data_IF_239880371815
#
_entry.id   IF_239880371815
#
_cell.length_a   1.000
_cell.length_b   1.000
_cell.length_c   1.000
_cell.angle_alpha   90.00
_cell.angle_beta   90.00
_cell.angle_gamma   90.00
#
_symmetry.space_group_name_H-M   'P 1'
#
loop_
_entity.id
_entity.type
_entity.pdbx_description
1 polymer ?
#
# COMPACT_ATOMS: atom_id res chain seq x y z
N UNK A 1 -9.63 11.72 -0.45
CA UNK A 1 -8.90 10.60 -1.37
C UNK A 1 -8.48 9.69 0.16
N UNK A 2 -7.75 9.84 0.85
CA UNK A 2 -7.74 9.80 2.29
C UNK A 2 -7.69 10.38 3.46
N UNK A 3 -7.77 10.08 4.77
CA UNK A 3 -8.25 10.67 6.26
C UNK A 3 -6.91 9.94 7.00
N UNK A 4 -6.31 10.57 8.22
CA UNK A 4 -5.40 10.25 8.73
C UNK A 4 -6.27 10.38 10.19
N UNK A 5 -6.11 9.70 11.77
CA UNK A 5 -6.40 9.63 12.22
C UNK A 5 -5.03 9.08 13.69
N UNK A 6 -5.61 10.09 14.74
CA UNK A 6 -4.60 10.23 15.57
C UNK A 6 -5.16 9.90 16.92
N UNK A 7 -4.06 9.76 18.04
CA UNK A 7 -4.48 10.05 19.37
C UNK A 7 -4.47 11.48 19.53
N UNK A 8 -3.69 12.62 19.14
CA UNK A 8 -3.72 14.13 19.24
C UNK A 8 -4.57 14.66 17.76
N UNK A 9 -5.34 15.50 17.77
CA UNK A 9 -6.50 15.60 17.28
C UNK A 9 -5.60 16.75 15.78
N UNK A 10 -4.07 17.10 16.16
CA UNK A 10 -3.20 17.32 15.58
C UNK A 10 -3.40 16.43 14.27
N UNK A 11 -3.26 15.31 14.35
CA UNK A 11 -2.56 14.25 13.39
C UNK A 11 -4.09 14.46 12.68
N UNK A 12 -5.19 14.80 12.86
CA UNK A 12 -6.27 14.45 11.70
C UNK A 12 -6.35 15.20 10.50
N UNK A 13 -5.93 14.56 9.82
CA UNK A 13 -6.37 15.38 8.50
C UNK A 13 -6.99 14.92 7.01
N UNK A 14 -7.61 15.56 6.41
CA UNK A 14 -8.05 15.09 4.95
C UNK A 14 -7.42 15.48 4.13
N UNK A 15 -6.91 14.62 2.94
CA UNK A 15 -6.73 14.75 1.59
C UNK A 15 -7.60 14.26 0.54
N UNK A 16 -8.01 14.89 0.04
CA UNK A 16 -8.71 15.85 -1.14
C UNK A 16 -7.46 16.04 -2.32
N UNK A 17 -8.24 15.32 -3.75
CA UNK A 17 -7.98 15.87 -5.34
C UNK A 17 -8.40 17.24 -5.05
N UNK A 18 -7.73 17.93 -6.02
CA UNK A 18 -7.84 19.40 -6.50
C UNK A 18 -8.01 19.34 -7.76
N UNK A 19 -7.34 18.34 -8.27
CA UNK A 19 -7.40 19.04 -9.84
C UNK A 19 -9.32 18.04 -10.17
N UNK A 20 -9.05 19.02 -11.66
CA UNK A 20 -10.57 18.39 -12.33
C UNK A 20 -9.98 16.82 -12.80
N UNK A 21 -11.07 15.90 -12.54
CA UNK A 21 -11.24 14.32 -13.18
C UNK A 21 -10.41 14.93 -14.55
N UNK A 22 -9.09 14.23 -15.21
CA UNK A 22 -8.75 14.17 -16.45
C UNK A 22 -9.66 13.29 -17.88
N UNK A 23 -9.83 12.09 -17.13
CA UNK A 23 -10.77 11.35 -17.89
C UNK A 23 -11.20 10.28 -16.78
N UNK A 24 -13.11 10.55 -16.83
CA UNK A 24 -13.77 9.58 -15.74
C UNK A 24 -14.07 7.91 -16.75
N UNK A 25 -14.03 7.84 -17.79
CA UNK A 25 -14.19 6.94 -18.48
C UNK A 25 -13.59 5.96 -18.90
N UNK A 26 -12.18 6.02 -18.88
CA UNK A 26 -10.87 5.40 -19.07
C UNK A 26 -11.04 4.17 -17.80
N UNK A 27 -10.95 2.70 -18.38
CA UNK A 27 -10.57 1.93 -18.05
C UNK A 27 -9.14 1.43 -17.45
N UNK A 28 -9.68 1.07 -15.72
CA UNK A 28 -8.66 1.49 -15.22
C UNK A 28 -8.43 -0.41 -14.55
N UNK A 29 -7.21 -0.68 -14.72
CA UNK A 29 -6.62 -1.84 -13.51
C UNK A 29 -5.32 -1.77 -12.75
N UNK A 30 -5.22 -2.09 -11.76
CA UNK A 30 -4.44 -2.03 -10.83
C UNK A 30 -3.59 -3.24 -10.33
N UNK A 31 -2.22 -3.56 -10.69
CA UNK A 31 -1.91 -4.67 -10.02
C UNK A 31 -0.86 -4.51 -8.72
N UNK A 32 -0.99 -5.61 -8.17
CA UNK A 32 -1.00 -5.43 -6.88
C UNK A 32 -0.81 -6.39 -5.79
N UNK A 33 0.41 -6.50 -5.12
CA UNK A 33 1.48 -7.77 -4.48
C UNK A 33 1.80 -7.69 -3.33
N UNK A 34 1.76 -8.55 -2.01
CA UNK A 34 2.48 -8.52 -0.99
C UNK A 34 3.31 -7.83 -1.10
N UNK A 35 4.47 -6.97 -2.20
CA UNK A 35 5.19 -5.57 -2.04
C UNK A 35 4.52 -4.56 -1.66
N UNK A 36 3.35 -4.52 -2.80
CA UNK A 36 2.79 -3.18 -2.54
C UNK A 36 2.48 -2.44 -0.85
N UNK A 37 3.01 -1.55 -0.84
CA UNK A 37 2.39 -0.99 0.42
C UNK A 37 2.51 0.29 0.70
N UNK A 38 1.71 1.11 2.06
CA UNK A 38 1.79 2.45 2.15
C UNK A 38 0.94 3.26 1.33
N UNK A 39 0.97 4.08 0.68
CA UNK A 39 0.67 5.05 -0.44
C UNK A 39 0.24 3.99 -1.64
N UNK A 40 1.11 2.70 -1.81
CA UNK A 40 0.80 2.25 -3.49
C UNK A 40 -0.76 1.29 -2.50
N UNK A 41 -0.84 1.60 -1.30
CA UNK A 41 -2.25 0.77 -0.68
C UNK A 41 -3.60 2.35 -0.95
N UNK A 42 -3.24 3.00 -0.33
CA UNK A 42 -3.77 3.55 -0.63
C UNK A 42 -4.09 4.64 -2.08
N UNK A 43 -3.29 4.47 -3.14
CA UNK A 43 -4.33 4.01 -4.42
C UNK A 43 -5.21 2.99 -5.00
N UNK A 44 -4.34 1.65 -4.64
CA UNK A 44 -4.91 0.79 -5.08
C UNK A 44 -6.55 0.95 -4.22
N UNK A 45 -6.59 0.98 -3.26
CA UNK A 45 -7.82 0.95 -2.26
C UNK A 45 -8.61 2.01 -2.39
N UNK A 46 -8.32 3.05 -2.45
CA UNK A 46 -9.04 4.72 -3.19
C UNK A 46 -10.01 4.09 -4.46
N UNK A 47 -9.00 3.33 -5.27
CA UNK A 47 -9.20 2.86 -6.71
C UNK A 47 -11.01 2.06 -6.30
N UNK A 48 -10.17 1.03 -5.85
CA UNK A 48 -11.39 0.06 -5.15
C UNK A 48 -12.57 0.55 -4.59
N UNK A 49 -12.54 1.42 -3.57
CA UNK A 49 -13.38 1.90 -2.68
C UNK A 49 -14.29 2.78 -3.59
N UNK A 50 -14.29 3.49 -4.72
CA UNK A 50 -14.78 4.23 -5.28
C UNK A 50 -15.86 3.26 -6.28
N UNK A 51 -14.97 1.70 -6.64
CA UNK A 51 -15.74 1.27 -7.61
C UNK A 51 -14.95 1.72 -8.92
N UNK A 52 -13.70 2.46 -9.17
CA UNK A 52 -13.40 2.84 -10.26
C UNK A 52 -12.25 2.30 -11.26
N UNK A 53 -11.83 1.30 -11.02
CA UNK A 53 -10.86 0.29 -11.21
C UNK A 53 -11.36 -1.01 -10.71
N UNK A 54 -10.04 -2.14 -11.61
CA UNK A 54 -10.15 -3.70 -11.39
C UNK A 54 -8.74 -3.57 -10.61
N UNK A 55 -8.90 -3.82 -9.04
CA UNK A 55 -7.36 -4.50 -8.45
C UNK A 55 -7.23 -5.95 -8.16
N UNK A 56 -6.04 -6.36 -9.22
CA UNK A 56 -5.64 -7.63 -10.11
C UNK A 56 -4.04 -7.77 -9.35
N UNK A 57 -4.68 -9.11 -8.92
CA UNK A 57 -2.90 -10.11 -8.20
C UNK A 57 -2.72 -10.41 -6.96
N UNK A 58 -2.18 -9.95 -5.89
CA UNK A 58 -2.29 -10.65 -4.82
C UNK A 58 -2.54 -9.46 -3.46
N UNK A 59 -3.07 -10.25 -2.19
CA UNK A 59 -2.79 -9.73 -1.23
C UNK A 59 -1.93 -8.17 -0.42
N UNK A 60 -2.06 -7.41 -0.74
CA UNK A 60 -0.91 -6.14 -0.33
C UNK A 60 -0.54 -6.29 0.85
N UNK A 61 1.07 -5.38 1.04
CA UNK A 61 1.72 -5.64 2.63
C UNK A 61 0.49 -5.32 3.81
N UNK A 62 -0.45 -4.54 3.62
CA UNK A 62 -1.09 -3.86 5.26
C UNK A 62 -0.29 -3.12 6.03
N UNK A 63 0.39 -1.75 5.19
CA UNK A 63 0.75 -0.46 6.01
C UNK A 63 0.13 0.53 6.37
N UNK A 64 -0.51 0.89 7.43
CA UNK A 64 -1.47 1.76 7.76
C UNK A 64 -1.30 2.50 8.38
N UNK A 65 -0.13 2.96 9.06
CA UNK A 65 0.21 3.82 10.05
C UNK A 65 1.44 4.81 9.33
N UNK A 66 0.82 5.98 10.12
CA UNK A 66 1.86 7.39 9.76
C UNK A 66 3.06 7.34 10.20
N UNK A 67 4.07 7.31 10.33
CA UNK A 67 5.61 7.95 10.70
C UNK A 67 5.93 9.47 11.00
N UNK A 68 6.19 10.14 11.75
CA UNK A 68 6.71 11.08 11.73
C UNK A 68 8.23 10.95 12.38
N UNK A 69 9.06 11.95 11.89
CA UNK A 69 10.62 12.18 12.63
C UNK A 69 10.81 13.33 12.92
N UNK A 70 10.95 13.87 14.44
CA UNK A 70 10.78 14.55 14.96
C UNK A 70 12.62 14.88 15.54
N UNK A 71 13.31 15.81 15.80
CA UNK A 71 14.11 15.87 16.27
C UNK A 71 14.04 16.00 17.92
N UNK A 72 14.99 15.54 18.45
CA UNK A 72 15.24 15.59 19.43
C UNK A 72 16.67 16.35 20.23
N UNK A 73 17.58 16.62 20.02
CA UNK A 73 18.31 17.30 19.85
C UNK A 73 19.67 16.58 19.92
N UNK A 74 20.85 17.10 20.32
CA UNK A 74 22.42 16.40 19.92
C UNK A 74 22.47 15.32 18.99
N UNK A 75 21.74 16.13 18.01
CA UNK A 75 21.74 15.43 15.67
C UNK A 75 21.24 14.00 16.26
N UNK A 76 20.30 13.74 17.46
CA UNK A 76 19.29 12.76 17.15
C UNK A 76 18.10 13.33 16.71
N UNK A 77 17.44 11.97 16.14
CA UNK A 77 15.83 11.65 15.63
C UNK A 77 15.34 10.71 16.52
N UNK A 78 13.73 10.80 16.13
CA UNK A 78 12.75 9.92 16.70
C UNK A 78 11.46 9.58 15.65
N UNK A 79 11.56 8.23 15.51
CA UNK A 79 10.50 8.24 14.57
C UNK A 79 9.07 7.22 15.51
N UNK A 80 8.39 8.39 15.60
CA UNK A 80 7.20 7.88 16.06
C UNK A 80 5.82 7.70 15.03
N UNK A 81 5.19 6.46 15.58
CA UNK A 81 3.82 6.42 15.14
C UNK A 81 2.53 6.99 15.31
N UNK A 82 2.47 8.04 14.78
CA UNK A 82 1.61 9.43 15.29
C UNK A 82 -0.43 9.27 14.59
N UNK A 83 -0.64 8.52 13.65
CA UNK A 83 -2.19 8.19 13.00
C UNK A 83 -1.97 6.94 12.24
N UNK A 84 -2.95 6.57 12.21
CA UNK A 84 -3.60 5.39 10.51
C UNK A 84 -4.55 6.21 10.14
N UNK A 85 -3.85 5.83 8.66
CA UNK A 85 -4.86 5.80 7.49
C UNK A 85 -6.08 5.51 7.36
N UNK A 86 -6.65 6.01 6.81
CA UNK A 86 -8.60 5.40 5.97
C UNK A 86 -8.83 5.87 5.05
N UNK A 87 -9.15 4.77 4.34
CA UNK A 87 -9.59 5.03 2.66
C UNK A 87 -11.42 5.35 2.74
N UNK A 88 -11.79 5.63 1.26
CA UNK A 88 -13.23 6.63 1.41
C UNK A 88 -14.51 5.62 1.89
N UNK A 89 -14.30 4.09 2.23
CA UNK A 89 -15.12 3.46 2.90
C UNK A 89 -14.35 3.76 4.14
N UNK A 90 -13.95 4.13 4.84
CA UNK A 90 -13.80 4.16 6.71
C UNK A 90 -12.66 3.26 6.62
N UNK A 91 -12.35 2.67 6.11
CA UNK A 91 -11.45 1.18 6.63
C UNK A 91 -9.87 1.18 6.88
N UNK A 92 -9.53 1.00 7.31
CA UNK A 92 -7.68 1.01 8.07
C UNK A 92 -6.98 -0.19 7.01
N UNK A 93 -6.19 0.33 6.27
CA UNK A 93 -5.61 -1.29 5.80
C UNK A 93 -4.14 -1.73 6.28
N UNK A 94 -4.83 -1.32 7.94
CA UNK A 94 -3.17 -1.85 8.60
C UNK A 94 -3.19 -3.42 9.13
N UNK A 95 -2.32 -4.33 8.75
CA UNK A 95 -2.15 -5.42 8.76
C UNK A 95 -2.54 -5.99 10.39
N UNK A 96 -1.39 -5.56 11.09
CA UNK A 96 -1.24 -5.86 12.49
C UNK A 96 -1.75 -4.43 13.57
N UNK A 97 -2.27 -4.99 14.57
CA UNK A 97 -2.48 -4.33 15.86
C UNK A 97 -1.36 -4.68 16.99
N UNK A 98 -1.11 -3.43 17.57
CA UNK A 98 -0.02 -3.63 18.62
C UNK A 98 -0.83 -4.08 20.05
N UNK A 99 -0.72 -5.03 20.70
CA UNK A 99 -1.16 -4.96 22.48
C UNK A 99 0.13 -5.62 22.89
N UNK A 100 -0.28 -4.13 24.16
CA UNK A 100 1.13 -4.29 25.35
C UNK A 100 2.53 -4.33 24.68
N UNK A 101 2.38 -3.50 22.89
CA UNK A 101 3.98 -3.21 22.50
C UNK A 101 3.99 -4.35 21.13
N UNK A 102 3.90 -5.83 21.71
CA UNK A 102 3.75 -6.65 20.63
C UNK A 102 2.86 -6.74 19.72
N UNK A 103 3.11 -6.73 18.17
CA UNK A 103 2.68 -7.02 17.24
C UNK A 103 1.29 -8.09 16.82
N UNK A 104 0.28 -8.04 16.96
CA UNK A 104 -0.70 -8.72 16.87
C UNK A 104 -1.56 -9.40 15.37
N UNK A 105 -1.70 -9.98 14.29
CA UNK A 105 -2.50 -10.47 13.41
C UNK A 105 -3.79 -10.36 14.13
N UNK A 106 -4.66 -9.82 13.01
CA UNK A 106 -5.99 -9.75 13.26
C UNK A 106 -6.65 -10.79 12.35
N UNK A 107 -7.18 -11.89 12.80
CA UNK A 107 -7.56 -12.86 12.17
C UNK A 107 -8.83 -12.34 11.23
N UNK A 108 -9.30 -13.15 9.90
CA UNK A 108 -9.74 -12.28 8.92
C UNK A 108 -11.33 -12.41 9.12
N UNK A 109 -11.99 -13.29 10.13
CA UNK A 109 -13.07 -14.04 11.02
C UNK A 109 -13.44 -12.25 12.06
N UNK A 110 -12.45 -11.39 12.30
CA UNK A 110 -12.52 -10.96 13.10
C UNK A 110 -12.53 -9.36 12.39
N UNK A 111 -12.15 -9.11 11.36
CA UNK A 111 -12.03 -7.90 10.89
C UNK A 111 -13.58 -7.09 9.90
N UNK A 112 -13.67 -5.66 10.82
CA UNK A 112 -14.69 -5.00 10.67
C UNK A 112 -14.93 -5.21 8.78
N UNK A 113 -16.45 -5.13 8.42
CA UNK A 113 -16.71 -5.38 7.30
C UNK A 113 -17.33 -3.68 6.50
N UNK A 114 -16.76 -3.48 5.57
CA UNK A 114 -17.26 -2.10 5.14
C UNK A 114 -17.62 -2.16 3.56
N UNK A 115 -18.10 -1.07 3.18
CA UNK A 115 -18.52 -1.53 1.86
C UNK A 115 -18.30 0.15 0.98
N UNK A 116 -17.67 -0.69 -0.64
CA UNK A 116 -17.41 -0.11 -1.78
C UNK A 116 -18.57 0.92 -1.72
N UNK A 117 -18.29 1.96 -2.59
CA UNK A 117 -19.27 3.05 -3.35
C UNK A 117 -20.67 1.98 -3.50
N UNK A 118 -20.41 1.14 -4.16
CA UNK A 118 -21.81 0.51 -5.16
C UNK A 118 -21.62 -0.86 -4.04
N UNK A 119 -21.43 -0.87 -3.06
CA UNK A 119 -21.91 -1.97 -2.07
C UNK A 119 -21.24 -3.22 -1.93
N UNK A 120 -19.65 -3.31 -2.97
CA UNK A 120 -18.94 -4.42 -2.77
C UNK A 120 -19.14 -4.47 -1.14
N UNK A 121 -18.78 -5.47 -0.45
CA UNK A 121 -18.29 -6.29 0.80
C UNK A 121 -16.45 -5.96 0.35
N UNK A 122 -16.12 -5.49 1.60
CA UNK A 122 -14.25 -5.09 1.64
C UNK A 122 -13.76 -5.43 3.35
N UNK A 123 -12.95 -5.55 3.40
CA UNK A 123 -12.40 -6.02 5.16
C UNK A 123 -11.04 -4.66 5.50
N UNK A 124 -11.71 -4.67 6.57
CA UNK A 124 -10.73 -3.61 7.48
C UNK A 124 -9.76 -4.34 7.63
N UNK A 125 -8.06 -4.29 8.26
CA UNK A 125 -7.21 -4.22 8.22
C UNK A 125 -6.56 -5.67 7.40
N UNK A 126 -5.29 -5.92 7.41
CA UNK A 126 -4.60 -6.90 6.38
C UNK A 126 -4.49 -6.41 4.92
N UNK A 127 -4.64 -5.26 4.86
CA UNK A 127 -4.22 -4.64 3.76
C UNK A 127 -5.01 -4.48 2.44
N UNK A 128 -4.64 -4.49 1.24
CA UNK A 128 -6.09 -4.12 0.04
C UNK A 128 -6.18 -6.08 -0.54
N UNK A 129 -7.88 -6.59 -0.62
CA UNK A 129 -7.40 -7.71 -0.94
C UNK A 129 -7.86 -7.40 -2.62
N UNK A 130 -6.96 -7.96 -3.82
CA UNK A 130 -7.52 -7.81 -5.13
C UNK A 130 -8.84 -8.67 -5.42
N UNK A 131 -9.38 -7.84 -6.30
CA UNK A 131 -11.07 -8.25 -6.88
C UNK A 131 -10.73 -9.65 -7.73
N UNK A 132 -9.70 -9.90 -8.21
CA UNK A 132 -9.25 -11.05 -8.58
C UNK A 132 -7.58 -10.97 -8.42
N UNK A 133 -8.03 -12.19 -7.42
CA UNK A 133 -6.91 -12.63 -7.46
C UNK A 133 -6.02 -13.66 -8.42
N UNK A 134 -4.53 -13.51 -8.34
CA UNK A 134 -3.90 -14.06 -9.56
C UNK A 134 -2.65 -15.18 -8.40
N UNK A 135 -2.01 -16.15 -8.27
CA UNK A 135 -1.13 -16.92 -7.80
C UNK A 135 0.31 -16.63 -8.04
N UNK A 136 0.85 -16.73 -6.85
CA UNK A 136 2.31 -16.01 -6.93
C UNK A 136 2.99 -16.59 -7.82
N UNK A 137 3.93 -16.03 -8.96
CA UNK A 137 4.64 -16.55 -10.19
C UNK A 137 5.86 -17.65 -9.45
N UNK A 138 5.58 -18.53 -9.68
CA UNK A 138 6.98 -19.82 -9.27
C UNK A 138 8.07 -19.87 -10.22
N UNK A 139 9.70 -19.35 -9.76
CA UNK A 139 10.68 -19.27 -10.27
C UNK A 139 10.82 -21.01 -10.19
N UNK A 140 12.01 -20.92 -11.10
CA UNK A 140 12.81 -21.98 -10.77
C UNK A 140 14.32 -21.63 -9.89
N UNK A 141 14.56 -22.92 -9.67
CA UNK A 141 15.46 -22.56 -8.28
C UNK A 141 17.23 -21.06 -9.09
N UNK A 142 17.09 -21.78 -10.77
CA UNK A 142 18.12 -20.76 -11.29
C UNK A 142 17.78 -19.23 -11.07
N UNK A 143 16.67 -18.73 -11.80
CA UNK A 143 15.73 -17.47 -11.31
C UNK A 143 15.56 -17.01 -10.16
N UNK A 144 15.65 -17.96 -9.43
CA UNK A 144 15.68 -17.50 -7.92
C UNK A 144 16.71 -16.52 -7.53
N UNK A 145 17.94 -17.22 -7.46
CA UNK A 145 19.34 -17.20 -7.88
C UNK A 145 19.50 -16.26 -8.17
N UNK A 146 19.19 -15.60 -9.55
CA UNK A 146 19.77 -14.90 -10.74
C UNK A 146 18.89 -13.57 -9.58
N UNK A 147 18.00 -13.36 -9.11
CA UNK A 147 17.05 -12.46 -9.13
C UNK A 147 17.81 -12.32 -7.18
N UNK A 148 17.71 -13.03 -6.44
CA UNK A 148 18.38 -13.32 -4.83
C UNK A 148 19.58 -12.54 -4.98
N UNK A 149 20.69 -12.58 -5.88
CA UNK A 149 22.15 -12.07 -5.49
C UNK A 149 21.93 -10.85 -6.52
N UNK A 150 21.32 -10.11 -7.41
CA UNK A 150 21.07 -9.29 -8.05
C UNK A 150 21.64 -9.20 -9.19
N UNK A 151 21.80 -10.41 -9.93
CA UNK A 151 22.50 -10.79 -10.82
C UNK A 151 21.88 -9.90 -12.65
N UNK A 152 20.56 -10.10 -12.45
CA UNK A 152 19.85 -8.95 -13.50
C UNK A 152 20.62 -7.61 -13.28
N UNK A 153 20.00 -6.99 -11.91
CA UNK A 153 20.62 -6.04 -11.96
C UNK A 153 22.12 -5.46 -11.91
N UNK A 154 22.71 -6.22 -11.65
CA UNK A 154 24.11 -6.06 -12.04
C UNK A 154 24.60 -5.81 -13.35
N UNK A 155 23.81 -6.78 -14.15
CA UNK A 155 23.93 -6.91 -15.86
C UNK A 155 23.29 -5.32 -16.56
N UNK A 156 22.46 -4.78 -16.20
CA UNK A 156 21.86 -4.14 -16.22
C UNK A 156 22.44 -2.74 -16.49
N UNK A 157 23.03 -2.75 -15.11
CA UNK A 157 23.68 -1.33 -14.95
C UNK A 157 25.31 -1.37 -15.58
N UNK A 158 25.74 -2.67 -15.53
CA UNK A 158 26.89 -3.02 -16.48
C UNK A 158 26.80 -2.50 -18.15
N UNK A 159 25.45 -3.02 -18.31
CA UNK A 159 25.20 -2.84 -19.67
C UNK A 159 24.97 -1.14 -20.38
N UNK A 160 24.38 -0.71 -19.32
CA UNK A 160 23.94 0.75 -19.31
C UNK A 160 24.61 1.64 -18.60
N UNK A 161 25.71 1.37 -18.24
CA UNK A 161 26.86 2.22 -17.76
C UNK A 161 27.42 3.12 -18.85
N UNK A 162 26.76 4.55 -18.51
CA UNK A 162 26.96 5.78 -19.11
C UNK A 162 26.17 5.62 -20.43
N UNK A 163 25.40 5.10 -20.77
CA UNK A 163 24.24 5.44 -21.49
C UNK A 163 23.17 6.74 -20.93
N UNK A 164 22.80 7.55 -21.81
CA UNK A 164 22.07 8.63 -21.25
C UNK A 164 20.80 8.55 -21.54
N UNK A 165 20.24 7.55 -22.45
CA UNK A 165 18.69 7.06 -22.42
C UNK A 165 18.89 5.46 -22.91
N UNK A 166 17.80 5.28 -22.57
CA UNK A 166 17.38 3.87 -22.68
C UNK A 166 17.02 3.57 -24.32
N UNK A 167 17.35 2.99 -25.29
CA UNK A 167 16.99 2.73 -26.12
C UNK A 167 15.75 2.04 -26.67
N UNK A 168 14.91 2.37 -27.56
CA UNK A 168 13.58 2.12 -27.34
C UNK A 168 13.35 0.62 -27.91
#
# INVERSE_FOLDING_TARGET
VVSTKGKSPEWDKNFVTRAEVYDSEIKLAVLINGRSASASEIVSGVIQDYDRGLIIGQKSYGKGLVQNTKDVGFNSKVKLTTAKYYIPSGRCIQSVEYKDGEPVDIPEESRAKFQTKNGRMVLDGGGVLPDLLMDKPVYDACIQALIGQYQLFNFADKQFAGIDSIPD
#
